data_IF_493047514509
#
_entry.id   IF_493047514509
#
_cell.length_a   1.000
_cell.length_b   1.000
_cell.length_c   1.000
_cell.angle_alpha   90.00
_cell.angle_beta   90.00
_cell.angle_gamma   90.00
#
_symmetry.space_group_name_H-M   'P 1'
#
loop_
_entity.id
_entity.type
_entity.pdbx_description
1 polymer ?
#
# COMPACT_ATOMS: atom_id res chain seq x y z
N UNK A 1 -12.26 8.19 -22.47
CA UNK A 1 -14.04 7.85 -21.42
C UNK A 1 -13.45 6.52 -21.03
N UNK A 2 -14.03 6.28 -19.99
CA UNK A 2 -13.73 4.80 -19.15
C UNK A 2 -15.17 4.06 -20.29
N UNK A 3 -14.63 2.79 -19.72
CA UNK A 3 -15.30 1.75 -20.60
C UNK A 3 -16.54 1.17 -19.75
N UNK A 4 -17.81 1.14 -20.52
CA UNK A 4 -18.91 0.94 -19.02
C UNK A 4 -18.65 -0.31 -18.23
N UNK A 5 -17.96 -1.42 -18.15
CA UNK A 5 -17.35 -2.48 -17.66
C UNK A 5 -16.62 -1.90 -16.52
N UNK A 6 -16.05 -0.63 -16.97
CA UNK A 6 -14.73 -0.50 -15.82
C UNK A 6 -15.43 0.36 -15.11
N UNK A 7 -16.34 1.17 -14.79
CA UNK A 7 -17.44 1.94 -14.47
C UNK A 7 -18.39 1.00 -13.19
N UNK A 8 -18.73 -0.34 -13.83
CA UNK A 8 -19.20 -1.11 -12.75
C UNK A 8 -18.30 -1.66 -12.13
N UNK A 9 -17.49 -2.04 -12.61
CA UNK A 9 -16.59 -2.79 -11.33
C UNK A 9 -16.00 -1.37 -10.64
N UNK A 10 -15.46 -0.62 -10.50
CA UNK A 10 -15.56 0.41 -9.75
C UNK A 10 -16.51 1.41 -8.66
N UNK A 11 -17.68 0.65 -9.09
CA UNK A 11 -19.06 1.10 -8.44
C UNK A 11 -18.74 0.00 -7.68
N UNK A 12 -18.26 -1.64 -7.76
CA UNK A 12 -18.43 -2.56 -7.03
C UNK A 12 -17.50 -2.84 -6.08
N UNK A 13 -16.27 -1.98 -6.13
CA UNK A 13 -14.64 -1.82 -5.46
C UNK A 13 -14.81 -2.22 -4.05
N UNK A 14 -15.89 -1.91 -3.03
CA UNK A 14 -15.61 -2.09 -2.18
C UNK A 14 -15.98 -3.58 -2.04
N UNK A 15 -17.38 -4.03 -2.62
CA UNK A 15 -17.49 -5.57 -2.05
C UNK A 15 -16.02 -6.56 -2.87
N UNK A 16 -15.52 -6.21 -4.13
CA UNK A 16 -14.41 -6.78 -4.37
C UNK A 16 -13.39 -7.28 -3.44
N UNK A 17 -13.14 -5.98 -2.96
CA UNK A 17 -11.95 -6.21 -1.84
C UNK A 17 -12.21 -6.70 -0.64
N UNK A 18 -13.04 -6.58 0.26
CA UNK A 18 -13.85 -6.98 1.09
C UNK A 18 -13.80 -8.92 1.10
N UNK A 19 -13.94 -9.11 -0.04
CA UNK A 19 -13.91 -10.48 -0.56
C UNK A 19 -12.37 -11.10 0.00
N UNK A 20 -11.04 -10.13 0.06
CA UNK A 20 -9.97 -10.36 0.07
C UNK A 20 -9.13 -9.81 1.24
N UNK A 21 -10.22 -9.16 2.16
CA UNK A 21 -9.19 -7.99 3.24
C UNK A 21 -10.77 -8.04 3.90
N UNK A 22 -10.78 -8.76 5.39
CA UNK A 22 -11.50 -9.34 6.09
C UNK A 22 -11.03 -8.19 7.35
N UNK A 23 -12.58 -7.42 7.69
CA UNK A 23 -11.98 -6.81 9.19
C UNK A 23 -11.78 -5.45 8.79
N UNK A 24 -11.51 -4.86 7.84
CA UNK A 24 -11.11 -3.25 7.37
C UNK A 24 -11.99 -2.61 6.29
N UNK A 25 -13.18 -2.99 6.88
CA UNK A 25 -14.33 -2.07 6.19
C UNK A 25 -14.22 -0.52 6.08
N UNK A 26 -13.55 0.02 7.01
CA UNK A 26 -13.43 1.36 7.17
C UNK A 26 -12.13 1.85 6.03
N UNK A 27 -11.44 0.92 6.39
CA UNK A 27 -9.87 0.95 5.17
C UNK A 27 -10.32 1.01 3.67
N UNK A 28 -11.34 -0.20 3.28
CA UNK A 28 -11.58 -0.55 2.14
C UNK A 28 -12.59 0.70 1.31
N UNK A 29 -13.28 1.52 2.33
CA UNK A 29 -14.10 2.39 1.70
C UNK A 29 -13.48 3.80 1.86
N UNK A 30 -12.19 3.70 2.40
CA UNK A 30 -11.62 5.26 2.14
C UNK A 30 -11.07 4.93 0.93
N UNK A 31 -10.35 4.28 0.31
CA UNK A 31 -9.45 3.41 -0.70
C UNK A 31 -9.91 3.70 -1.65
N UNK A 32 -11.49 3.14 -1.58
CA UNK A 32 -12.33 3.30 -2.85
C UNK A 32 -13.34 4.51 -3.35
N UNK A 33 -13.47 5.39 -2.36
CA UNK A 33 -13.49 6.56 -2.51
C UNK A 33 -12.49 7.08 -3.15
N UNK A 34 -11.26 7.39 -2.72
CA UNK A 34 -10.06 7.98 -3.41
C UNK A 34 -9.60 7.80 -4.75
N UNK A 35 -9.84 6.58 -4.72
CA UNK A 35 -9.15 5.68 -6.46
C UNK A 35 -10.62 5.94 -7.13
N UNK A 36 -11.84 6.27 -6.68
CA UNK A 36 -13.04 6.73 -7.83
C UNK A 36 -13.02 8.31 -7.93
N UNK A 37 -12.65 8.88 -7.18
CA UNK A 37 -12.27 10.57 -7.16
C UNK A 37 -11.02 10.21 -8.24
N UNK A 38 -9.94 9.88 -8.11
CA UNK A 38 -8.86 9.93 -9.23
C UNK A 38 -9.19 9.72 -10.43
N UNK A 39 -10.14 8.37 -10.92
CA UNK A 39 -10.61 8.04 -12.07
C UNK A 39 -11.52 8.79 -12.18
N UNK A 40 -12.31 9.70 -11.80
CA UNK A 40 -13.76 10.82 -12.03
C UNK A 40 -12.29 11.92 -12.79
N UNK A 41 -11.84 11.51 -12.83
CA UNK A 41 -10.19 12.93 -13.00
C UNK A 41 -10.10 13.72 -12.11
N UNK A 42 -10.94 14.24 -11.33
CA UNK A 42 -11.08 15.01 -10.43
C UNK A 42 -9.42 15.40 -9.13
N UNK A 43 -8.47 14.66 -9.98
CA UNK A 43 -7.16 15.31 -9.42
C UNK A 43 -6.31 15.89 -10.68
N UNK A 44 -4.96 16.63 -10.07
CA UNK A 44 -3.96 17.32 -10.66
C UNK A 44 -3.86 16.23 -11.86
N UNK A 45 -3.21 16.83 -12.74
CA UNK A 45 -2.99 15.52 -14.17
C UNK A 45 -1.51 15.43 -13.47
N UNK A 46 -0.79 14.84 -13.98
CA UNK A 46 0.43 14.22 -14.06
C UNK A 46 0.75 13.85 -12.64
N UNK A 47 0.12 13.73 -11.41
CA UNK A 47 0.01 13.14 -9.77
C UNK A 47 -0.10 11.65 -10.39
N UNK A 48 0.15 10.65 -9.69
CA UNK A 48 0.21 9.42 -9.24
C UNK A 48 -1.66 9.16 -9.38
N UNK A 49 -2.15 7.59 -9.77
CA UNK A 49 -3.15 7.44 -9.27
C UNK A 49 -3.89 7.46 -8.05
N UNK A 50 -3.25 7.62 -6.88
CA UNK A 50 -3.55 7.79 -5.44
C UNK A 50 -2.67 7.60 -4.82
N UNK A 51 -2.06 8.45 -3.52
CA UNK A 51 -1.42 8.26 -2.24
C UNK A 51 -2.02 8.20 -1.16
N UNK A 52 -1.65 7.00 -0.53
CA UNK A 52 -2.19 6.28 0.39
C UNK A 52 -1.27 6.23 1.66
N UNK A 53 -0.99 6.69 3.17
CA UNK A 53 -0.26 6.18 4.12
C UNK A 53 -1.74 5.21 5.02
N UNK A 54 -1.07 3.80 4.80
CA UNK A 54 -1.48 3.00 5.80
C UNK A 54 -0.85 2.63 7.49
N UNK A 55 -1.38 2.86 8.21
CA UNK A 55 -1.48 3.31 9.80
C UNK A 55 -2.07 2.12 10.47
N UNK A 56 -1.06 1.29 11.50
CA UNK A 56 -2.19 0.15 12.31
C UNK A 56 -0.34 -0.68 12.17
N UNK A 57 -0.77 -1.65 13.38
CA UNK A 57 0.11 -2.94 13.72
C UNK A 57 0.16 -3.42 13.13
N UNK A 58 0.91 -4.85 13.19
CA UNK A 58 1.31 -5.82 11.86
C UNK A 58 0.18 -6.55 11.67
N UNK A 59 0.17 -7.18 10.93
CA UNK A 59 -0.56 -8.34 10.03
C UNK A 59 -2.08 -8.23 10.19
N UNK A 60 -2.32 -6.93 10.28
CA UNK A 60 -3.87 -6.52 10.09
C UNK A 60 -4.32 -6.29 8.95
N UNK A 61 -3.65 -6.73 7.40
CA UNK A 61 -4.60 -6.59 6.45
C UNK A 61 -3.55 -5.52 5.50
N UNK A 62 -2.38 -4.65 5.51
CA UNK A 62 -2.02 -3.79 5.02
C UNK A 62 -1.56 -4.17 3.95
N UNK A 63 -0.79 -5.08 3.95
CA UNK A 63 0.19 -5.79 2.47
C UNK A 63 -1.00 -6.49 1.65
N UNK A 64 -2.12 -7.24 2.68
CA UNK A 64 -3.29 -7.73 1.58
C UNK A 64 -3.93 -6.71 1.11
N UNK A 65 -4.18 -5.86 1.41
CA UNK A 65 -5.14 -4.67 0.92
C UNK A 65 -4.07 -4.16 -0.47
N UNK A 66 -2.78 -3.46 0.00
CA UNK A 66 -2.00 -3.27 -1.16
C UNK A 66 -2.18 -4.34 -2.37
N UNK A 67 -2.02 -6.00 -2.28
CA UNK A 67 -2.36 -6.80 -3.24
C UNK A 67 -3.52 -6.72 -3.70
N UNK A 68 -4.22 -6.47 -3.44
CA UNK A 68 -5.58 -6.29 -4.08
C UNK A 68 -6.30 -5.34 -4.44
N UNK A 69 -5.51 -4.20 -4.56
CA UNK A 69 -5.91 -3.10 -4.94
C UNK A 69 -4.78 -3.08 -6.07
N UNK A 70 -3.69 -3.68 -6.36
CA UNK A 70 -2.55 -4.11 -7.76
C UNK A 70 -3.63 -5.39 -8.33
N UNK A 71 -4.30 -6.53 -7.38
CA UNK A 71 -5.12 -7.17 -8.97
C UNK A 71 -6.54 -6.19 -9.04
N UNK A 72 -7.28 -5.44 -8.67
CA UNK A 72 -8.26 -4.80 -9.17
C UNK A 72 -7.78 -3.42 -10.30
N UNK A 73 -7.10 -3.18 -9.75
CA UNK A 73 -6.81 -1.54 -10.76
C UNK A 73 -5.99 -2.42 -12.01
N UNK A 74 -4.63 -3.34 -12.02
CA UNK A 74 -3.69 -3.61 -13.05
C UNK A 74 -4.39 -4.61 -13.55
N UNK A 75 -5.39 -5.60 -13.15
CA UNK A 75 -5.73 -7.41 -13.19
C UNK A 75 -4.20 -8.22 -12.82
N UNK A 76 -3.33 -7.53 -12.12
CA UNK A 76 -2.34 -8.64 -11.77
C UNK A 76 -2.15 -8.28 -10.31
N UNK A 77 -1.75 -9.30 -9.47
CA UNK A 77 -1.39 -9.21 -8.04
C UNK A 77 -0.08 -9.03 -7.72
N UNK A 78 0.17 -9.77 -8.88
CA UNK A 78 2.06 -8.95 -8.52
C UNK A 78 2.18 -7.83 -10.10
N UNK A 79 1.53 -7.14 -9.94
CA UNK A 79 1.96 -5.69 -10.64
C UNK A 79 1.77 -4.37 -9.44
N UNK A 80 3.19 -4.98 -8.34
CA UNK A 80 3.46 -4.41 -7.17
C UNK A 80 5.02 -4.27 -6.97
N UNK A 81 5.70 -2.96 -6.65
CA UNK A 81 7.02 -3.28 -6.19
C UNK A 81 6.82 -2.76 -4.75
N UNK A 82 7.48 -3.49 -3.60
CA UNK A 82 7.82 -3.55 -2.47
C UNK A 82 9.35 -2.83 -2.14
N UNK A 83 9.24 -1.62 -1.62
CA UNK A 83 10.48 -1.12 -0.73
C UNK A 83 10.54 -0.84 0.07
N UNK A 84 10.84 -1.50 1.08
CA UNK A 84 11.56 -1.50 2.57
C UNK A 84 11.86 -0.62 2.99
N UNK A 85 11.66 0.86 3.66
CA UNK A 85 12.48 1.49 3.70
C UNK A 85 13.50 1.43 5.11
N UNK A 86 13.20 -0.15 5.83
CA UNK A 86 14.75 -0.19 6.78
C UNK A 86 15.66 -0.30 6.22
N UNK A 87 15.79 -0.72 5.02
CA UNK A 87 16.84 -0.51 4.10
C UNK A 87 17.38 0.84 3.39
N UNK A 88 16.78 1.66 3.70
CA UNK A 88 17.28 3.50 3.20
C UNK A 88 17.37 4.27 4.81
N UNK A 89 17.71 3.87 5.54
CA UNK A 89 18.02 4.83 6.70
C UNK A 89 19.10 5.84 6.64
N UNK A 90 19.92 5.62 5.27
CA UNK A 90 21.43 6.11 5.63
C UNK A 90 21.34 7.18 4.61
N UNK A 91 22.48 8.18 4.41
CA UNK A 91 21.83 8.98 3.12
C UNK A 91 22.21 8.65 1.89
N UNK A 92 23.31 8.07 1.98
CA UNK A 92 23.78 7.08 0.80
C UNK A 92 22.64 6.42 -0.22
N UNK A 93 21.76 5.97 0.77
CA UNK A 93 20.64 5.16 -0.42
C UNK A 93 19.55 5.75 -0.46
N UNK A 94 19.52 6.90 -1.32
CA UNK A 94 19.06 7.82 -2.57
C UNK A 94 19.48 7.49 -3.66
N UNK A 95 20.75 6.85 -3.73
CA UNK A 95 21.47 6.83 -4.33
C UNK A 95 21.56 4.94 -5.23
N UNK A 96 20.88 4.61 -4.42
CA UNK A 96 20.69 2.67 -4.41
C UNK A 96 18.57 3.35 -4.76
N UNK A 97 18.02 4.12 -4.15
CA UNK A 97 16.66 4.06 -4.60
C UNK A 97 16.21 4.87 -6.08
N UNK A 98 17.39 5.83 -6.80
CA UNK A 98 16.89 6.80 -7.62
C UNK A 98 18.25 6.15 -8.73
N UNK A 99 19.27 5.73 -8.32
CA UNK A 99 20.30 5.69 -8.89
C UNK A 99 21.25 6.34 -8.75
N UNK A 100 23.34 6.14 -8.69
CA UNK A 100 24.14 6.65 -8.62
C UNK A 100 24.34 7.66 -10.04
N UNK A 101 24.67 9.26 -9.88
CA UNK A 101 25.44 9.86 -10.74
C UNK A 101 26.53 9.52 -11.56
N UNK A 102 26.82 9.74 -12.70
CA UNK A 102 27.81 9.11 -13.39
C UNK A 102 28.84 9.20 -12.87
N UNK A 103 29.92 7.92 -12.66
CA UNK A 103 31.57 8.27 -12.16
C UNK A 103 31.47 7.56 -10.51
N UNK A 104 29.94 7.20 -10.16
CA UNK A 104 29.91 6.43 -8.76
C UNK A 104 29.63 4.75 -9.17
N UNK A 105 30.29 4.20 -7.89
CA UNK A 105 29.90 2.88 -8.15
C UNK A 105 28.31 2.45 -8.28
N UNK A 106 27.74 1.66 -9.18
CA UNK A 106 26.28 1.27 -8.85
C UNK A 106 25.83 2.11 -10.14
N UNK A 107 26.14 2.88 -10.93
CA UNK A 107 26.04 3.88 -11.85
C UNK A 107 24.85 2.70 -12.69
N UNK A 108 25.75 1.76 -13.43
CA UNK A 108 25.07 0.86 -14.37
C UNK A 108 23.92 0.16 -14.21
N UNK A 109 23.47 0.02 -13.02
CA UNK A 109 22.68 -0.84 -12.08
C UNK A 109 21.06 0.05 -12.20
N UNK A 110 21.40 1.28 -12.02
CA UNK A 110 19.90 2.07 -11.73
C UNK A 110 19.24 2.05 -10.63
N UNK A 111 18.35 2.25 -10.34
CA UNK A 111 17.67 2.53 -9.02
C UNK A 111 16.99 1.74 -8.93
N UNK A 112 16.48 0.98 -7.89
CA UNK A 112 15.45 0.17 -7.23
C UNK A 112 14.09 0.79 -7.82
N UNK A 113 13.85 1.98 -7.78
CA UNK A 113 12.41 2.43 -7.81
C UNK A 113 12.47 2.99 -8.77
N UNK A 114 13.57 3.47 -9.48
CA UNK A 114 13.08 3.80 -10.73
C UNK A 114 13.13 2.89 -12.54
N UNK A 115 13.60 1.94 -11.76
CA UNK A 115 14.03 0.76 -12.57
C UNK A 115 12.62 0.25 -12.49
N UNK A 116 11.87 -0.06 -11.25
CA UNK A 116 11.11 -0.55 -11.23
C UNK A 116 9.85 -0.44 -12.12
N UNK A 117 9.90 1.37 -11.73
CA UNK A 117 8.75 1.89 -12.41
C UNK A 117 9.08 2.21 -14.04
N UNK A 118 9.82 2.46 -14.49
CA UNK A 118 10.83 2.59 -15.68
C UNK A 118 9.82 1.12 -16.60
N UNK A 119 9.96 -0.29 -16.20
CA UNK A 119 10.35 -1.78 -16.45
C UNK A 119 8.19 -1.89 -16.51
N UNK A 120 7.95 -1.23 -15.79
CA UNK A 120 6.32 -1.66 -15.34
C UNK A 120 5.42 -0.05 -14.78
N UNK A 121 5.32 0.52 -15.33
CA UNK A 121 5.07 1.50 -15.06
C UNK A 121 3.35 1.94 -14.45
N UNK A 122 2.70 1.02 -14.81
CA UNK A 122 1.02 0.33 -14.59
C UNK A 122 1.58 -0.72 -13.02
N UNK A 123 1.59 0.07 -11.84
CA UNK A 123 1.76 -1.07 -10.77
C UNK A 123 1.73 0.09 -9.27
N UNK A 124 1.70 -0.87 -8.50
CA UNK A 124 1.31 -0.63 -6.57
C UNK A 124 2.72 -0.52 -6.50
N UNK A 125 3.57 0.82 -5.90
CA UNK A 125 5.03 1.49 -4.99
C UNK A 125 3.85 1.29 -4.08
N UNK A 126 4.65 0.13 -2.78
CA UNK A 126 4.57 -0.02 -1.53
C UNK A 126 5.97 0.66 -1.42
N UNK A 127 5.78 1.74 -0.30
CA UNK A 127 7.13 1.89 0.47
C UNK A 127 6.50 1.56 2.20
N UNK A 128 7.36 0.32 2.78
CA UNK A 128 7.24 -0.38 3.88
C UNK A 128 7.97 0.59 5.16
N UNK A 129 7.14 0.75 6.40
CA UNK A 129 7.82 1.39 7.43
C UNK A 129 8.39 2.56 6.97
N UNK A 130 7.73 3.66 6.07
CA UNK A 130 8.21 4.97 5.95
C UNK A 130 9.23 5.84 6.98
N UNK A 131 8.06 5.64 8.41
CA UNK A 131 9.00 6.11 9.22
C UNK A 131 10.52 5.91 9.42
N UNK A 132 11.20 4.82 8.95
CA UNK A 132 12.20 4.67 9.01
C UNK A 132 13.31 5.06 8.33
N UNK A 133 12.84 5.64 7.01
CA UNK A 133 13.22 6.54 5.90
C UNK A 133 14.35 7.36 6.14
N UNK A 134 15.44 7.70 5.96
CA UNK A 134 16.31 8.82 5.80
C UNK A 134 15.41 10.34 5.58
N UNK A 135 15.93 11.17 5.61
CA UNK A 135 15.40 12.82 5.59
C UNK A 135 15.71 13.32 3.91
N UNK A 136 16.43 12.25 3.60
CA UNK A 136 16.43 12.66 1.70
C UNK A 136 15.90 11.77 0.90
N UNK A 137 15.32 10.84 1.43
CA UNK A 137 14.44 9.99 0.84
C UNK A 137 12.81 11.02 1.04
N UNK A 138 12.57 11.19 2.09
CA UNK A 138 11.53 12.22 2.28
C UNK A 138 11.29 12.92 1.05
N UNK A 139 12.70 13.84 0.60
CA UNK A 139 12.99 14.33 -0.87
C UNK A 139 12.27 14.21 -2.13
N UNK A 140 12.95 12.64 -2.14
CA UNK A 140 12.61 11.86 -3.43
C UNK A 140 10.79 11.62 -3.52
N UNK A 141 10.57 11.05 -2.06
CA UNK A 141 8.96 10.78 -1.90
C UNK A 141 7.90 12.13 -2.53
N UNK A 142 8.61 13.38 -1.68
CA UNK A 142 7.81 14.26 -1.91
C UNK A 142 7.50 14.47 -3.80
N UNK A 143 8.59 14.64 -4.49
CA UNK A 143 9.08 14.93 -5.82
C UNK A 143 7.52 14.00 -6.69
N UNK A 144 7.74 12.39 -6.11
CA UNK A 144 7.43 11.65 -6.79
C UNK A 144 5.29 12.24 -6.58
N UNK A 145 4.87 12.25 -5.15
CA UNK A 145 4.04 12.99 -4.93
C UNK A 145 3.37 14.20 -5.45
N UNK A 146 4.22 15.37 -5.52
CA UNK A 146 3.78 16.18 -6.07
C UNK A 146 3.61 16.21 -7.40
N UNK A 147 4.59 16.08 -8.28
CA UNK A 147 5.39 16.15 -9.78
C UNK A 147 4.87 14.58 -10.50
N UNK A 148 4.26 13.47 -10.15
CA UNK A 148 4.30 12.19 -10.25
C UNK A 148 5.37 12.11 -11.34
N UNK A 149 6.54 12.58 -11.45
CA UNK A 149 7.84 12.07 -12.44
C UNK A 149 9.04 12.89 -11.20
N UNK A 150 10.17 11.80 -11.38
CA UNK A 150 11.28 11.88 -11.12
C UNK A 150 12.27 11.53 -12.05
N UNK A 151 13.69 12.27 -12.11
CA UNK A 151 14.59 12.01 -12.60
C UNK A 151 15.69 10.95 -11.85
N UNK A 152 16.00 10.04 -12.56
CA UNK A 152 17.29 8.65 -12.41
C UNK A 152 18.45 9.48 -12.07
N UNK A 153 19.49 8.70 -12.00
CA UNK A 153 20.89 9.23 -11.91
C UNK A 153 21.59 9.16 -13.01
N UNK A 154 20.69 8.65 -13.95
CA UNK A 154 21.04 8.24 -15.59
C UNK A 154 20.21 9.95 -16.13
N UNK A 155 19.58 10.78 -15.39
CA UNK A 155 19.25 12.32 -16.30
C UNK A 155 17.66 11.85 -16.73
N UNK A 156 17.66 10.19 -16.70
CA UNK A 156 16.00 9.98 -17.23
C UNK A 156 14.72 10.06 -16.66
N UNK A 157 13.82 11.04 -17.07
CA UNK A 157 12.73 10.86 -16.19
C UNK A 157 11.81 9.70 -16.40
N UNK A 158 11.16 9.30 -14.76
CA UNK A 158 10.18 8.50 -14.58
C UNK A 158 8.99 8.95 -14.42
N UNK A 159 8.06 8.44 -14.99
CA UNK A 159 6.60 8.94 -14.88
C UNK A 159 6.00 7.58 -13.79
N UNK A 160 5.53 8.81 -13.07
CA UNK A 160 4.83 7.71 -11.81
C UNK A 160 2.78 8.20 -11.80
N UNK A 161 2.66 8.89 -12.69
CA UNK A 161 1.16 9.09 -13.39
C UNK A 161 0.65 8.18 -13.16
N UNK A 162 0.51 6.84 -13.58
CA UNK A 162 0.17 5.61 -13.43
C UNK A 162 0.19 4.65 -12.54
N UNK A 163 1.09 4.88 -11.38
CA UNK A 163 1.26 4.16 -10.03
C UNK A 163 0.32 4.33 -9.16
N UNK A 164 -0.04 3.87 -8.58
CA UNK A 164 -0.89 4.24 -7.06
C UNK A 164 0.20 3.57 -5.98
N UNK A 165 0.56 4.95 -4.98
CA UNK A 165 1.72 4.88 -4.27
C UNK A 165 1.11 4.52 -2.76
N UNK A 166 1.87 3.93 -2.13
CA UNK A 166 0.67 3.16 -0.93
C UNK A 166 2.10 2.99 0.09
N UNK A 167 2.39 3.71 1.13
CA UNK A 167 3.24 4.15 2.29
C UNK A 167 2.99 3.51 3.70
N UNK A 168 3.10 2.47 4.30
CA UNK A 168 2.68 1.88 5.30
C UNK A 168 4.19 2.41 6.58
N UNK A 169 3.36 2.63 8.07
CA UNK A 169 4.03 2.80 9.24
C UNK A 169 2.99 2.47 10.56
N UNK A 170 4.05 2.33 11.47
CA UNK A 170 4.01 1.50 12.43
C UNK A 170 3.45 2.68 13.78
N UNK A 171 3.54 3.57 13.27
CA UNK A 171 3.17 4.89 14.19
C UNK A 171 2.10 4.79 14.50
N UNK A 172 2.11 5.24 16.16
CA UNK A 172 0.51 5.26 16.87
C UNK A 172 0.09 3.77 16.69
N UNK A 173 0.56 2.41 16.40
CA UNK A 173 -0.16 1.30 16.61
C UNK A 173 -0.21 0.68 17.84
N UNK A 174 0.45 1.55 18.86
CA UNK A 174 0.06 1.19 20.53
C UNK A 174 -1.93 1.17 20.40
N UNK A 175 -1.62 2.39 19.98
CA UNK A 175 -3.53 2.69 20.04
C UNK A 175 -4.20 2.14 19.36
N UNK A 176 -3.95 1.71 18.36
CA UNK A 176 -5.04 0.98 17.22
C UNK A 176 -4.58 -0.38 17.96
N UNK A 177 -3.61 -1.32 18.48
CA UNK A 177 -3.69 -2.57 19.08
C UNK A 177 -4.12 -2.64 20.23
N UNK A 178 -4.39 -1.51 21.45
CA UNK A 178 -5.57 -1.65 22.12
C UNK A 178 -6.36 -1.29 22.55
N UNK A 179 -6.93 -1.03 21.26
CA UNK A 179 -8.38 -0.89 21.29
C UNK A 179 -9.23 -1.81 22.37
N UNK A 180 -10.52 -1.58 22.64
CA UNK A 180 -11.62 -2.21 23.33
C UNK A 180 -12.58 -2.44 21.82
N UNK A 181 -12.99 -4.26 22.34
CA UNK A 181 -14.16 -4.41 21.34
C UNK A 181 -15.47 -3.34 21.18
N UNK A 182 -15.45 -2.48 22.05
CA UNK A 182 -16.49 -1.48 21.67
C UNK A 182 -16.16 -0.38 21.30
N UNK A 183 -14.57 0.22 21.22
CA UNK A 183 -14.00 1.31 21.05
C UNK A 183 -14.03 1.65 19.15
N UNK A 184 -14.51 2.36 18.41
CA UNK A 184 -14.23 2.75 17.19
C UNK A 184 -12.90 3.51 16.96
N UNK A 185 -12.50 3.70 15.55
CA UNK A 185 -11.32 3.93 15.39
C UNK A 185 -11.04 4.86 15.84
N UNK A 186 -12.40 5.90 15.13
CA UNK A 186 -12.98 7.35 15.17
C UNK A 186 -12.19 7.97 16.85
N UNK A 187 -12.19 6.80 17.96
CA UNK A 187 -12.04 7.62 19.58
C UNK A 187 -10.55 7.67 19.43
N UNK A 188 -9.60 6.65 18.58
CA UNK A 188 -8.21 7.10 19.15
C UNK A 188 -7.58 7.44 17.85
N UNK A 189 -7.85 7.30 16.92
CA UNK A 189 -7.72 8.49 15.56
C UNK A 189 -6.91 9.39 15.98
N UNK A 190 -7.30 10.72 17.00
CA UNK A 190 -6.31 11.82 17.60
C UNK A 190 -5.05 11.53 18.34
N UNK A 191 -4.86 10.37 18.91
CA UNK A 191 -3.97 9.55 19.56
C UNK A 191 -3.11 9.79 18.48
N UNK A 192 -3.58 8.84 17.63
CA UNK A 192 -2.49 8.51 16.43
C UNK A 192 -2.02 9.15 15.85
N UNK A 193 -2.96 10.34 15.21
CA UNK A 193 -2.82 11.48 14.49
C UNK A 193 -1.53 12.42 15.33
N UNK A 194 -1.42 12.24 16.21
CA UNK A 194 -0.61 13.22 16.80
C UNK A 194 0.53 12.62 16.93
N UNK A 195 0.92 11.34 17.20
CA UNK A 195 1.91 10.90 16.38
C UNK A 195 2.74 11.07 15.27
N UNK A 196 1.79 10.51 14.31
CA UNK A 196 2.35 10.59 13.30
C UNK A 196 2.67 12.31 12.21
N UNK A 197 1.70 13.25 13.63
CA UNK A 197 2.28 14.27 12.91
C UNK A 197 3.43 15.39 13.72
N UNK A 198 4.05 14.24 14.52
CA UNK A 198 5.15 14.85 15.38
C UNK A 198 6.37 13.89 15.08
N UNK A 199 5.97 13.21 13.97
CA UNK A 199 7.14 12.91 12.94
C UNK A 199 6.95 12.97 11.96
N UNK A 200 6.61 13.33 11.32
CA UNK A 200 6.25 13.38 9.63
C UNK A 200 5.89 14.84 9.49
N UNK A 201 6.82 15.55 8.49
CA UNK A 201 6.44 17.20 8.36
C UNK A 201 5.09 17.40 7.58
N UNK A 202 4.18 18.68 8.07
CA UNK A 202 2.87 18.81 8.02
C UNK A 202 2.96 18.93 6.03
N UNK A 203 3.97 19.28 5.25
CA UNK A 203 4.40 19.13 3.92
C UNK A 203 3.95 18.11 2.94
N UNK A 204 4.50 17.11 4.36
CA UNK A 204 4.63 15.17 3.74
C UNK A 204 2.90 15.29 3.63
N UNK A 205 2.59 14.94 4.54
CA UNK A 205 0.80 14.96 4.92
C UNK A 205 -0.04 15.25 4.14
N UNK A 206 0.15 16.47 3.46
CA UNK A 206 -0.55 17.15 3.01
C UNK A 206 -0.32 16.98 1.68
N UNK A 207 0.58 16.19 0.99
CA UNK A 207 0.49 15.47 -0.39
C UNK A 207 -0.22 14.31 -0.27
N UNK A 208 -0.51 13.64 0.66
CA UNK A 208 -1.44 12.17 0.73
C UNK A 208 -2.53 12.79 0.04
N UNK A 209 -3.49 11.91 -0.65
CA UNK A 209 -5.00 11.71 -0.72
C UNK A 209 -5.80 11.08 0.52
N UNK A 210 -5.33 10.56 1.31
CA UNK A 210 -6.03 9.35 2.37
C UNK A 210 -4.65 9.18 3.32
N UNK A 211 -5.31 9.33 4.71
CA UNK A 211 -4.20 8.59 5.65
C UNK A 211 -4.91 7.70 6.49
N UNK A 212 -5.02 6.66 6.51
CA UNK A 212 -6.25 5.30 6.55
C UNK A 212 -5.53 4.57 7.68
N UNK A 213 -6.38 4.26 8.72
CA UNK A 213 -5.86 3.68 9.97
C UNK A 213 -6.84 1.93 10.22
N UNK A 214 -5.51 0.73 9.96
CA UNK A 214 -6.09 -0.48 9.96
C UNK A 214 -6.05 -0.66 11.53
N UNK A 215 -7.13 -1.03 12.21
CA UNK A 215 -7.28 -1.33 13.40
C UNK A 215 -6.87 -3.34 13.72
N UNK A 216 -6.77 -3.71 15.02
CA UNK A 216 -6.81 -5.09 15.53
C UNK A 216 -7.83 -5.98 14.65
N UNK A 217 -7.28 -7.18 14.21
CA UNK A 217 -8.60 -7.66 13.62
C UNK A 217 -8.85 -8.75 14.68
N UNK A 218 -10.42 -8.79 15.31
CA UNK A 218 -11.38 -9.33 15.98
C UNK A 218 -11.17 -11.05 16.18
N UNK A 219 -11.54 -11.53 16.90
CA UNK A 219 -11.79 -12.68 16.67
C UNK A 219 -12.88 -13.81 15.87
N UNK A 220 -13.52 -12.80 15.50
CA UNK A 220 -15.00 -13.34 14.78
C UNK A 220 -13.75 -12.95 13.08
N UNK A 221 -13.16 -12.01 12.65
CA UNK A 221 -12.86 -12.08 11.60
C UNK A 221 -12.10 -13.74 11.34
N UNK A 222 -11.41 -14.23 11.99
CA UNK A 222 -10.22 -15.61 12.22
C UNK A 222 -10.90 -16.61 11.07
N UNK A 223 -11.99 -16.88 11.31
CA UNK A 223 -12.61 -17.89 10.38
C UNK A 223 -12.93 -17.33 8.93
N UNK A 224 -12.88 -16.43 8.50
CA UNK A 224 -13.30 -15.99 7.32
C UNK A 224 -11.44 -16.21 6.39
N UNK A 225 -10.60 -15.52 7.59
CA UNK A 225 -9.27 -15.42 7.41
C UNK A 225 -8.56 -16.59 6.88
N UNK A 226 -8.99 -17.81 8.03
CA UNK A 226 -8.42 -19.05 7.79
C UNK A 226 -9.23 -19.70 6.38
N UNK A 227 -10.17 -19.55 6.03
CA UNK A 227 -10.94 -20.01 4.63
C UNK A 227 -10.11 -19.24 3.57
N UNK A 228 -9.89 -18.12 3.68
CA UNK A 228 -9.15 -17.53 2.63
C UNK A 228 -7.96 -18.29 2.33
N UNK A 229 -7.03 -18.44 3.49
CA UNK A 229 -5.82 -19.30 3.36
C UNK A 229 -5.68 -20.21 3.00
N UNK A 230 -6.50 -21.19 3.16
CA UNK A 230 -6.93 -22.66 3.15
C UNK A 230 -7.20 -22.56 1.70
N UNK A 231 -8.08 -21.82 1.24
CA UNK A 231 -8.92 -22.19 -0.19
C UNK A 231 -7.31 -21.53 -0.90
N UNK A 232 -6.55 -20.60 -1.15
CA UNK A 232 -5.15 -20.34 -1.41
C UNK A 232 -3.93 -21.81 -1.72
N UNK A 233 -4.12 -22.32 0.03
CA UNK A 233 -3.52 -23.81 -0.44
C UNK A 233 -3.53 -24.62 -1.22
N UNK A 234 -5.24 -24.80 -1.10
CA UNK A 234 -5.96 -25.59 -1.81
C UNK A 234 -5.61 -25.73 -3.39
N UNK A 235 -5.63 -24.23 -3.75
CA UNK A 235 -4.81 -23.96 -5.53
C UNK A 235 -3.81 -24.39 -4.97
N UNK A 236 -3.14 -24.55 -5.15
CA UNK A 236 -1.41 -24.79 -5.10
C UNK A 236 -1.35 -26.33 -4.95
N UNK A 237 -2.12 -27.11 -4.18
CA UNK A 237 -2.55 -28.52 -4.32
C UNK A 237 -3.50 -29.11 -5.63
N UNK A 238 -3.54 -28.22 -5.71
CA UNK A 238 -4.68 -28.71 -6.95
C UNK A 238 -4.15 -29.45 -8.20
N UNK A 239 -2.82 -29.19 -8.69
CA UNK A 239 -2.24 -29.69 -9.46
C UNK A 239 -1.73 -31.02 -8.98
N UNK A 240 -1.29 -31.39 -7.96
CA UNK A 240 -0.87 -32.69 -6.98
C UNK A 240 -2.41 -34.08 -6.51
N UNK A 241 -3.47 -33.28 -7.22
CA UNK A 241 -4.76 -34.05 -6.72
C UNK A 241 -5.41 -34.23 -5.40
N UNK A 242 -4.34 -33.18 -4.47
CA UNK A 242 -4.50 -33.19 -3.26
C UNK A 242 -5.91 -32.46 -2.98
N UNK A 243 -6.96 -32.83 -1.90
CA UNK A 243 -7.80 -32.44 -1.36
C UNK A 243 -7.64 -32.12 0.51
N UNK A 244 -7.39 -30.69 0.74
CA UNK A 244 -7.24 -30.11 2.09
C UNK A 244 -8.54 -29.73 2.71
N UNK A 245 -9.02 -30.46 3.85
CA UNK A 245 -10.25 -30.16 4.63
C UNK A 245 -10.09 -30.05 5.89
N UNK A 246 -10.30 -28.71 6.13
CA UNK A 246 -10.71 -28.30 7.86
C UNK A 246 -11.59 -28.60 8.35
N UNK A 247 -11.23 -29.36 9.51
CA UNK A 247 -12.76 -29.41 10.76
C UNK A 247 -13.12 -28.42 11.18
N UNK A 248 -14.18 -28.08 11.86
CA UNK A 248 -14.67 -26.92 12.17
C UNK A 248 -13.39 -27.07 14.09
N UNK A 249 -13.56 -27.72 14.61
CA UNK A 249 -12.71 -27.93 15.60
C UNK A 249 -10.82 -27.49 15.33
N UNK A 250 -9.94 -27.30 13.91
CA UNK A 250 -9.18 -26.95 13.67
C UNK A 250 -9.52 -25.39 12.89
N UNK A 251 -10.58 -25.10 12.71
CA UNK A 251 -11.15 -23.38 12.43
C UNK A 251 -11.01 -22.75 13.29
N UNK A 252 -11.32 -23.41 14.67
CA UNK A 252 -11.60 -22.39 15.60
C UNK A 252 -9.99 -22.73 16.62
N UNK A 253 -9.41 -23.67 16.58
CA UNK A 253 -7.70 -23.67 17.27
C UNK A 253 -6.87 -22.29 16.18
N UNK A 254 -7.49 -22.07 15.07
CA UNK A 254 -6.58 -21.80 14.06
C UNK A 254 -6.85 -19.77 14.64
#
# INVERSE_FOLDING_TARGET
RMMEGEREKLLDMENILAKRVIGQSQAIDAVSKAVRRARAGLQDPGRPLGSFLFLGPTGVGKTELTKALAGFLFDDDQAMVRIDMSEFMEKHAVARLIGAPPGYVGYEEGGVLTEAVRRRPYQVVLFDEVEKAHSDVFNVLLQVLDDGRLTDGQGRVVDFSNTLIILTSNLGSQYLANMDDDQKVADVEPQVMDVVRGHFRPEFLNRLDEIILFHRLAQEHMAPIVEIQVARVQKLLTDRKIVLELSEAAKKWL
#
